data_IF_529952609822
#
_entry.id   IF_529952609822
#
_cell.length_a   1.000
_cell.length_b   1.000
_cell.length_c   1.000
_cell.angle_alpha   90.00
_cell.angle_beta   90.00
_cell.angle_gamma   90.00
#
_symmetry.space_group_name_H-M   'P 1'
#
loop_
_entity.id
_entity.type
_entity.pdbx_description
1 polymer ?
#
# COMPACT_ATOMS: atom_id res chain seq x y z
N UNK A 1 0.15 73.69 -8.29
CA UNK A 1 -0.01 72.54 -9.07
C UNK A 1 -0.70 71.59 -7.89
N UNK A 2 -2.23 70.82 -8.43
CA UNK A 2 -3.17 70.69 -7.40
C UNK A 2 -2.73 69.27 -6.28
N UNK A 3 -3.15 69.21 -5.26
CA UNK A 3 -3.30 68.27 -4.81
C UNK A 3 -3.94 67.11 -4.87
N UNK A 4 -3.53 66.23 -5.93
CA UNK A 4 -4.11 65.14 -6.72
C UNK A 4 -3.12 64.49 -6.98
N UNK A 5 -1.71 64.51 -7.09
CA UNK A 5 -0.59 63.82 -6.62
C UNK A 5 -0.35 62.81 -5.70
N UNK A 6 -0.59 63.03 -4.25
CA UNK A 6 -0.39 62.48 -3.55
C UNK A 6 -1.15 60.85 -2.80
N UNK A 7 -2.38 61.05 -3.71
CA UNK A 7 -3.33 60.05 -3.76
C UNK A 7 -2.95 58.68 -4.35
N UNK A 8 -2.28 59.34 -5.54
CA UNK A 8 -1.45 58.28 -6.75
C UNK A 8 -0.56 57.21 -6.45
N UNK A 9 0.33 57.77 -5.34
CA UNK A 9 1.91 57.45 -5.29
C UNK A 9 1.74 56.20 -3.99
N UNK A 10 0.35 56.26 -3.06
CA UNK A 10 0.05 55.58 -1.99
C UNK A 10 -0.73 53.92 -2.15
N UNK A 11 -1.06 54.32 -3.31
CA UNK A 11 -1.78 52.65 -3.95
C UNK A 11 -0.86 51.67 -4.54
N UNK A 12 0.57 52.03 -4.26
CA UNK A 12 1.86 51.10 -5.07
C UNK A 12 2.08 50.51 -3.93
N UNK A 13 1.81 50.61 -2.49
CA UNK A 13 3.15 49.71 -2.12
C UNK A 13 2.10 49.31 -0.70
N UNK A 14 1.22 48.68 -1.15
CA UNK A 14 0.55 47.51 -0.45
C UNK A 14 -0.15 45.96 -1.15
N UNK A 15 1.04 45.67 -1.85
CA UNK A 15 0.71 44.11 -2.08
C UNK A 15 2.19 43.53 -2.49
N UNK A 16 2.58 43.44 -1.50
CA UNK A 16 4.33 42.47 -1.60
C UNK A 16 4.02 42.00 -0.33
N UNK A 17 3.00 41.16 0.32
CA UNK A 17 3.13 39.64 0.97
C UNK A 17 1.48 38.94 0.62
N UNK A 18 1.28 38.42 -0.41
CA UNK A 18 0.42 37.10 -0.24
C UNK A 18 1.43 35.84 -0.79
N UNK A 19 3.01 35.77 0.29
CA UNK A 19 3.64 34.63 -0.03
C UNK A 19 2.85 33.95 1.18
N UNK A 20 1.41 33.38 1.26
CA UNK A 20 0.83 32.74 1.79
C UNK A 20 1.15 31.44 1.04
N UNK A 21 1.94 30.39 1.37
CA UNK A 21 2.38 29.18 1.10
C UNK A 21 0.87 28.38 0.66
N UNK A 22 0.71 28.30 -0.71
CA UNK A 22 -0.27 27.00 -1.03
C UNK A 22 0.90 25.87 -1.35
N UNK A 23 1.21 25.27 -0.23
CA UNK A 23 1.05 23.97 0.17
C UNK A 23 -0.17 23.84 -0.23
N UNK A 24 -0.62 23.40 -1.22
CA UNK A 24 -1.71 22.31 -0.80
C UNK A 24 -0.79 20.69 -0.85
N UNK A 25 -1.38 21.00 1.00
CA UNK A 25 -0.97 19.31 1.14
C UNK A 25 -2.12 18.56 0.00
N UNK A 26 -2.09 18.37 -1.12
CA UNK A 26 -3.09 17.43 -1.63
C UNK A 26 -2.92 16.17 -0.28
N UNK A 27 -4.21 16.06 0.06
CA UNK A 27 -4.47 14.53 0.82
C UNK A 27 -3.52 13.30 0.14
N UNK A 28 -2.53 13.00 0.84
CA UNK A 28 -2.23 11.90 0.69
C UNK A 28 -3.38 10.78 0.37
N UNK A 29 -2.98 10.37 -0.80
CA UNK A 29 -4.09 9.66 -1.42
C UNK A 29 -4.68 9.04 -0.35
N UNK A 30 -5.90 8.54 -0.21
CA UNK A 30 -6.41 7.78 0.89
C UNK A 30 -5.94 6.12 0.39
N UNK A 31 -5.35 5.52 1.48
CA UNK A 31 -4.93 4.11 0.97
C UNK A 31 -6.14 3.56 0.45
N UNK A 32 -6.27 3.47 -0.76
CA UNK A 32 -7.40 2.99 -1.48
C UNK A 32 -6.70 1.48 -1.20
N UNK A 33 -8.07 0.55 -0.71
CA UNK A 33 -8.06 -0.59 -0.92
C UNK A 33 -8.23 -1.20 -1.69
N UNK A 34 -6.88 -1.10 -3.06
CA UNK A 34 -7.78 -1.59 -4.31
C UNK A 34 -7.98 -3.05 -4.32
N UNK A 35 -8.81 -3.24 -4.81
CA UNK A 35 -8.98 -5.23 -4.81
C UNK A 35 -8.68 -5.28 -5.50
N UNK A 36 -7.04 -6.29 -5.26
CA UNK A 36 -6.81 -6.69 -6.85
C UNK A 36 -6.81 -8.38 -7.37
N UNK A 37 -7.03 -8.65 -7.88
CA UNK A 37 -7.62 -10.21 -8.33
C UNK A 37 -6.16 -11.16 -7.59
N UNK A 38 -6.85 -12.16 -6.92
CA UNK A 38 -5.91 -13.28 -6.12
C UNK A 38 -5.03 -12.69 -5.41
N UNK A 39 -5.23 -12.50 -4.48
CA UNK A 39 -4.82 -12.38 -2.95
C UNK A 39 -4.44 -13.15 -2.12
N UNK A 40 -5.43 -14.81 -2.85
CA UNK A 40 -6.43 -15.17 -2.21
C UNK A 40 -6.47 -16.73 -3.04
N UNK A 41 -5.18 -17.15 -3.86
CA UNK A 41 -4.97 -18.65 -4.75
C UNK A 41 -5.79 -19.77 -3.28
N UNK A 42 -6.15 -20.94 -3.69
CA UNK A 42 -6.64 -21.41 -2.57
C UNK A 42 -5.11 -21.99 -2.41
N UNK A 43 -4.71 -22.26 -1.06
CA UNK A 43 -3.27 -22.95 -0.62
C UNK A 43 -3.10 -24.78 -1.34
N UNK A 44 -1.90 -25.05 -1.60
CA UNK A 44 -2.17 -26.51 -2.38
C UNK A 44 -1.66 -26.95 -0.86
N UNK A 45 -1.46 -26.88 0.17
CA UNK A 45 -1.29 -27.43 1.25
C UNK A 45 -2.68 -28.06 2.11
N UNK A 46 -3.75 -27.15 1.56
CA UNK A 46 -5.02 -27.46 2.53
C UNK A 46 -5.76 -28.79 1.54
N UNK A 47 -6.24 -29.77 2.24
CA UNK A 47 -7.07 -30.60 1.69
C UNK A 47 -8.42 -29.79 1.11
N UNK A 48 -9.43 -30.40 0.56
CA UNK A 48 -10.58 -30.33 0.08
C UNK A 48 -11.28 -29.60 0.82
N UNK A 49 -11.51 -30.07 1.85
CA UNK A 49 -12.55 -30.11 2.88
C UNK A 49 -11.62 -28.48 3.49
N UNK A 50 -10.91 -28.46 3.97
CA UNK A 50 -9.63 -27.18 4.48
C UNK A 50 -9.75 -25.87 3.48
N UNK A 51 -10.45 -26.37 2.12
CA UNK A 51 -10.40 -25.07 1.28
C UNK A 51 -11.74 -24.35 1.26
N UNK A 52 -12.78 -25.42 1.33
CA UNK A 52 -14.05 -25.33 1.52
C UNK A 52 -14.30 -23.70 2.50
N UNK A 53 -13.62 -24.35 3.61
CA UNK A 53 -13.64 -23.85 4.99
C UNK A 53 -12.71 -22.34 5.16
N UNK A 54 -11.67 -22.46 4.19
CA UNK A 54 -10.67 -21.23 3.62
C UNK A 54 -11.57 -19.97 2.77
N UNK A 55 -11.84 -20.94 1.79
CA UNK A 55 -13.25 -20.09 0.91
C UNK A 55 -14.05 -19.25 1.73
N UNK A 56 -14.60 -19.77 2.65
CA UNK A 56 -15.41 -19.41 3.26
C UNK A 56 -15.13 -18.22 4.43
N UNK A 57 -13.80 -18.63 4.58
CA UNK A 57 -13.27 -17.18 5.96
C UNK A 57 -12.60 -16.03 4.87
N UNK A 58 -12.27 -16.59 4.10
CA UNK A 58 -11.99 -15.34 2.93
C UNK A 58 -13.02 -14.74 2.40
N UNK A 59 -14.56 -15.27 1.96
CA UNK A 59 -15.12 -14.56 1.50
C UNK A 59 -16.07 -13.12 2.56
N UNK A 60 -15.92 -13.34 3.94
CA UNK A 60 -16.59 -12.90 4.84
C UNK A 60 -15.33 -11.97 5.14
N UNK A 61 -14.40 -12.23 4.73
CA UNK A 61 -12.88 -10.62 4.66
C UNK A 61 -13.39 -10.20 3.95
N UNK A 62 -13.39 -10.50 2.44
CA UNK A 62 -14.03 -9.76 1.37
C UNK A 62 -15.30 -8.75 1.60
N UNK A 63 -16.36 -9.40 2.31
CA UNK A 63 -17.83 -8.49 2.88
C UNK A 63 -17.47 -7.53 4.04
N UNK A 64 -15.81 -7.03 4.29
CA UNK A 64 -15.66 -6.80 5.44
C UNK A 64 -15.85 -7.47 7.07
N UNK A 65 -16.18 -8.59 6.93
CA UNK A 65 -16.76 -9.33 7.89
C UNK A 65 -15.65 -9.74 8.87
N UNK A 66 -14.87 -8.99 9.22
CA UNK A 66 -13.23 -9.85 9.85
C UNK A 66 -13.63 -10.38 10.82
N UNK A 67 -14.72 -10.02 11.59
CA UNK A 67 -14.88 -10.82 12.99
C UNK A 67 -15.42 -12.07 12.83
N UNK A 68 -15.95 -12.19 11.44
CA UNK A 68 -16.70 -13.87 11.10
C UNK A 68 -15.15 -14.42 10.33
N UNK A 69 -14.50 -13.79 9.43
CA UNK A 69 -13.53 -13.92 8.72
C UNK A 69 -12.62 -14.41 9.92
N UNK A 70 -11.86 -14.25 10.72
CA UNK A 70 -11.14 -14.10 11.38
C UNK A 70 -11.23 -15.61 12.48
N UNK A 71 -12.47 -15.51 12.85
CA UNK A 71 -12.98 -16.56 13.52
C UNK A 71 -13.19 -17.72 12.98
N UNK A 72 -13.40 -17.97 11.43
CA UNK A 72 -12.96 -19.01 10.49
C UNK A 72 -11.62 -19.51 10.12
N UNK A 73 -10.74 -18.44 9.69
CA UNK A 73 -9.54 -18.84 9.91
C UNK A 73 -9.00 -18.95 11.15
N UNK A 74 -8.98 -18.89 12.70
CA UNK A 74 -8.77 -19.53 13.48
C UNK A 74 -9.13 -20.57 13.76
N UNK A 75 -10.21 -21.38 13.52
CA UNK A 75 -10.85 -22.52 13.50
C UNK A 75 -10.13 -23.88 12.25
N UNK A 76 -9.67 -23.18 11.12
CA UNK A 76 -8.85 -23.76 10.16
C UNK A 76 -7.25 -24.01 10.90
N UNK A 77 -6.86 -22.61 11.43
CA UNK A 77 -5.32 -22.81 11.59
C UNK A 77 -5.23 -23.92 13.25
N UNK A 78 -5.94 -24.36 13.92
CA UNK A 78 -5.79 -25.05 15.23
C UNK A 78 -5.92 -26.48 14.09
N UNK A 79 -6.22 -27.07 13.05
CA UNK A 79 -6.21 -28.16 12.17
C UNK A 79 -4.68 -28.71 11.83
N UNK A 80 -3.60 -27.67 11.46
CA UNK A 80 -2.37 -27.75 10.97
C UNK A 80 -1.87 -26.26 10.85
N UNK A 81 -0.70 -26.41 10.61
CA UNK A 81 0.16 -25.39 10.33
C UNK A 81 0.27 -24.77 8.58
N UNK A 82 -0.83 -23.81 8.32
CA UNK A 82 -0.50 -23.51 7.37
C UNK A 82 -0.55 -22.38 7.22
N UNK A 83 0.93 -21.50 6.64
CA UNK A 83 0.98 -20.48 5.83
C UNK A 83 0.46 -19.10 5.64
N UNK A 84 -0.53 -19.82 4.43
CA UNK A 84 -1.39 -19.36 4.04
C UNK A 84 -2.46 -18.84 5.06
N UNK A 85 -2.97 -19.72 5.75
CA UNK A 85 -3.94 -19.06 6.87
C UNK A 85 -3.03 -17.86 7.73
N UNK A 86 -2.33 -18.69 8.23
CA UNK A 86 -1.44 -17.53 9.12
C UNK A 86 -1.29 -16.10 8.63
N UNK A 87 -0.94 -15.86 6.89
CA UNK A 87 -0.70 -14.98 6.51
C UNK A 87 -2.26 -13.89 6.50
N UNK A 88 -3.09 -14.85 6.04
CA UNK A 88 -4.52 -14.23 5.83
C UNK A 88 -5.22 -13.59 6.93
N UNK A 89 -4.80 -14.53 8.63
CA UNK A 89 -5.25 -13.90 9.49
C UNK A 89 -4.30 -12.61 10.16
N UNK A 90 -3.19 -12.48 9.44
CA UNK A 90 -2.01 -11.39 9.73
C UNK A 90 -2.56 -9.97 8.72
N UNK A 91 -3.59 -10.03 7.64
CA UNK A 91 -3.70 -8.96 6.86
C UNK A 91 -5.14 -8.99 7.35
N UNK A 92 -6.21 -10.16 8.22
CA UNK A 92 -7.76 -9.56 9.25
C UNK A 92 -6.73 -8.37 9.84
N UNK A 93 -6.26 -8.93 10.65
CA UNK A 93 -5.34 -8.52 12.34
C UNK A 93 -5.16 -7.41 11.28
N UNK A 94 -4.15 -6.78 10.90
CA UNK A 94 -3.78 -5.06 10.29
C UNK A 94 -4.67 -4.76 9.70
N UNK A 95 -5.64 -4.97 8.93
CA UNK A 95 -7.24 -4.33 8.42
C UNK A 95 -8.18 -3.90 9.50
N UNK A 96 -8.25 -4.77 11.41
CA UNK A 96 -8.65 -3.95 12.26
C UNK A 96 -7.64 -3.54 12.70
N UNK A 97 -6.70 -3.18 12.50
CA UNK A 97 -6.20 -2.05 13.41
C UNK A 97 -5.28 -3.08 14.53
N UNK A 98 -5.07 -4.71 14.93
CA UNK A 98 -5.33 -5.65 15.43
C UNK A 98 -3.19 -5.93 15.59
N UNK A 99 -2.24 -4.79 15.74
CA UNK A 99 -1.06 -4.38 15.21
C UNK A 99 -0.37 -6.02 16.07
N UNK A 100 -0.46 -6.32 16.52
CA UNK A 100 0.37 -7.80 17.39
C UNK A 100 -0.18 -8.55 17.53
N UNK A 101 -1.21 -8.83 17.25
CA UNK A 101 -1.96 -10.05 16.71
C UNK A 101 -1.28 -10.13 14.84
N UNK A 102 -1.40 -9.10 13.82
CA UNK A 102 -0.73 -8.99 12.74
C UNK A 102 0.62 -9.73 12.76
N UNK A 103 1.65 -8.79 13.86
CA UNK A 103 2.60 -9.19 13.52
C UNK A 103 3.13 -10.66 14.05
N UNK A 104 2.45 -10.92 15.17
CA UNK A 104 2.29 -12.34 15.10
C UNK A 104 2.15 -13.72 14.38
N UNK A 105 1.03 -13.35 13.95
CA UNK A 105 0.31 -14.16 12.28
C UNK A 105 1.41 -13.91 11.01
N UNK A 106 1.90 -12.77 10.75
CA UNK A 106 2.77 -13.38 9.94
C UNK A 106 4.14 -13.31 10.80
N UNK A 107 4.95 -13.32 11.63
CA UNK A 107 5.62 -14.19 12.17
C UNK A 107 5.72 -16.01 12.19
N UNK A 108 4.43 -16.16 12.36
CA UNK A 108 4.38 -17.51 12.43
C UNK A 108 3.83 -18.05 11.06
N UNK A 109 3.50 -17.48 9.90
CA UNK A 109 3.80 -17.77 8.27
C UNK A 109 4.77 -17.61 8.01
N UNK A 110 5.75 -16.94 8.74
CA UNK A 110 7.06 -16.96 7.93
C UNK A 110 8.42 -18.57 8.58
N UNK A 111 7.76 -19.06 9.87
CA UNK A 111 7.73 -19.43 10.52
C UNK A 111 7.62 -20.92 9.64
N UNK A 112 6.25 -20.84 9.02
CA UNK A 112 5.97 -22.51 8.45
C UNK A 112 6.55 -22.79 6.82
N UNK A 113 6.72 -21.32 6.62
CA UNK A 113 7.40 -20.95 5.11
C UNK A 113 7.74 -19.69 5.38
N UNK A 114 9.22 -19.84 5.42
CA UNK A 114 10.08 -18.10 4.57
C UNK A 114 10.15 -17.90 3.56
N UNK A 115 9.56 -18.21 2.49
CA UNK A 115 9.47 -17.93 1.32
C UNK A 115 7.90 -17.68 1.20
N UNK A 116 6.89 -17.11 2.15
CA UNK A 116 5.80 -16.95 1.92
C UNK A 116 5.81 -14.96 0.95
N UNK A 117 5.78 -14.65 0.24
CA UNK A 117 5.92 -13.09 -0.53
C UNK A 117 4.58 -12.38 -0.19
N UNK A 118 3.67 -13.24 0.09
CA UNK A 118 2.53 -12.49 1.10
C UNK A 118 2.85 -11.83 2.50
N UNK A 119 3.07 -12.73 2.77
CA UNK A 119 3.61 -12.48 4.60
C UNK A 119 4.76 -11.71 4.68
N UNK A 120 5.90 -11.31 3.30
CA UNK A 120 7.04 -10.30 3.64
C UNK A 120 5.70 -8.90 3.18
N UNK A 121 5.32 -8.97 2.34
CA UNK A 121 4.41 -7.79 2.27
C UNK A 121 3.45 -7.47 3.14
N UNK A 122 3.47 -8.34 4.26
CA UNK A 122 2.33 -7.77 5.45
C UNK A 122 3.52 -7.12 6.06
N UNK A 123 4.69 -8.12 6.40
CA UNK A 123 5.31 -7.83 7.22
C UNK A 123 6.38 -6.04 6.80
N UNK A 124 6.24 -5.58 5.56
CA UNK A 124 6.51 -4.47 5.12
C UNK A 124 5.35 -3.63 5.39
N UNK A 125 3.74 -3.80 5.46
CA UNK A 125 2.44 -3.02 5.39
C UNK A 125 2.72 -2.74 6.97
N UNK A 126 2.93 -3.64 8.16
CA UNK A 126 3.11 -3.10 9.39
C UNK A 126 4.09 -2.38 9.57
N UNK A 127 5.35 -2.79 9.02
CA UNK A 127 6.73 -1.76 9.44
C UNK A 127 6.07 -0.14 8.74
N UNK A 128 5.61 -0.19 7.49
CA UNK A 128 4.87 1.30 7.27
C UNK A 128 4.29 1.78 8.56
N UNK A 129 3.27 1.04 8.76
CA UNK A 129 2.41 1.45 10.13
C UNK A 129 2.72 1.88 11.13
N UNK A 130 3.81 1.52 11.63
CA UNK A 130 4.92 1.63 12.64
C UNK A 130 5.97 2.90 12.44
N UNK A 131 6.19 3.17 11.34
CA UNK A 131 6.92 4.56 10.64
C UNK A 131 8.42 3.44 10.64
N UNK A 132 8.63 2.32 10.54
CA UNK A 132 9.73 1.67 10.27
C UNK A 132 10.02 1.53 8.63
N UNK A 133 10.34 2.51 8.47
CA UNK A 133 10.00 2.83 6.64
C UNK A 133 11.38 1.58 5.48
N UNK A 134 13.04 1.50 6.34
CA UNK A 134 13.88 0.77 6.05
C UNK A 134 13.53 -0.18 5.89
N UNK A 135 12.58 -0.79 7.32
CA UNK A 135 12.01 -2.50 7.38
C UNK A 135 11.33 -2.40 6.38
N UNK A 136 10.44 -1.39 6.06
CA UNK A 136 9.06 -1.62 5.09
C UNK A 136 9.78 -2.00 4.13
N UNK A 137 10.51 -1.14 3.46
CA UNK A 137 11.00 -1.55 1.83
C UNK A 137 12.10 -2.98 1.70
N UNK A 138 12.85 -2.85 2.79
CA UNK A 138 13.56 -4.40 2.97
C UNK A 138 12.40 -5.57 2.50
N UNK A 139 11.42 -5.54 3.24
CA UNK A 139 10.13 -6.67 3.15
C UNK A 139 9.12 -6.72 2.20
N UNK A 140 9.02 -5.52 1.17
CA UNK A 140 8.44 -5.45 -0.09
C UNK A 140 9.89 -6.25 -0.71
N UNK A 141 10.42 -5.95 -0.64
CA UNK A 141 11.88 -6.11 -1.79
C UNK A 141 12.52 -7.67 -1.91
N UNK A 142 11.78 -8.06 -0.46
CA UNK A 142 11.91 -9.55 -0.33
C UNK A 142 10.66 -10.31 -0.72
N UNK A 143 9.52 -9.70 -1.00
CA UNK A 143 8.51 -10.34 -1.51
C UNK A 143 8.51 -10.38 -2.83
N UNK A 144 9.07 -9.10 -3.48
CA UNK A 144 9.38 -9.17 -5.25
C UNK A 144 10.00 -10.00 -5.53
N UNK A 145 11.60 -10.49 -4.61
CA UNK A 145 12.84 -11.81 -4.50
C UNK A 145 11.76 -12.83 -4.75
N UNK A 146 10.82 -13.19 -4.25
CA UNK A 146 9.95 -14.17 -3.94
C UNK A 146 9.02 -14.44 -4.98
N UNK A 147 8.43 -13.52 -5.74
CA UNK A 147 7.20 -13.38 -6.65
C UNK A 147 7.72 -11.88 -7.09
N UNK A 148 8.29 -11.92 -8.40
CA UNK A 148 8.81 -10.78 -8.94
C UNK A 148 6.99 -9.70 -9.41
N UNK A 149 6.07 -11.01 -9.77
CA UNK A 149 4.63 -10.40 -10.17
C UNK A 149 3.99 -10.25 -9.09
N UNK A 150 4.47 -10.18 -8.18
CA UNK A 150 3.61 -10.15 -6.84
C UNK A 150 3.08 -8.21 -6.91
N UNK A 151 2.01 -7.87 -7.91
CA UNK A 151 1.02 -6.85 -7.83
C UNK A 151 1.44 -5.52 -6.59
N UNK A 152 0.69 -6.25 -5.73
CA UNK A 152 0.28 -5.65 -4.13
C UNK A 152 2.17 -5.27 -3.09
N UNK A 153 3.34 -6.16 -3.85
CA UNK A 153 4.22 -5.64 -3.32
C UNK A 153 4.78 -4.21 -4.33
N UNK A 154 4.74 -4.42 -5.16
CA UNK A 154 4.62 -2.86 -6.33
C UNK A 154 4.19 -2.13 -5.82
N UNK A 155 2.92 -2.30 -5.82
CA UNK A 155 2.08 -0.65 -5.18
C UNK A 155 2.61 -0.06 -4.09
N UNK A 156 2.81 -1.23 -3.13
CA UNK A 156 3.31 -1.02 -1.47
C UNK A 156 4.52 -0.01 -1.76
N UNK A 157 5.41 -0.91 -2.61
CA UNK A 157 6.93 -0.03 -2.47
C UNK A 157 6.77 1.62 -3.17
N UNK A 158 6.35 1.52 -4.09
CA UNK A 158 5.70 2.66 -4.82
C UNK A 158 5.15 3.81 -4.07
N UNK A 159 4.22 3.43 -3.52
CA UNK A 159 3.68 4.06 -2.00
C UNK A 159 4.88 4.61 -0.78
N UNK A 160 5.60 3.61 -0.82
CA UNK A 160 6.84 4.10 0.37
C UNK A 160 7.72 5.04 -0.82
N UNK A 161 8.11 4.89 -1.99
CA UNK A 161 8.67 5.60 -2.30
C UNK A 161 8.22 7.48 -2.48
N UNK A 162 7.08 7.42 -3.10
CA UNK A 162 6.36 8.48 -3.28
C UNK A 162 5.87 9.19 -1.62
N UNK A 163 5.69 8.85 -1.00
CA UNK A 163 4.70 9.45 -0.09
C UNK A 163 5.78 9.92 1.13
N UNK A 164 7.14 9.00 1.07
CA UNK A 164 7.77 8.76 2.47
C UNK A 164 8.95 8.74 2.11
N UNK A 165 10.01 8.71 0.97
CA UNK A 165 11.31 9.09 0.19
C UNK A 165 11.24 9.87 -0.65
N UNK A 166 10.27 9.99 -1.16
CA UNK A 166 9.67 11.15 -2.57
C UNK A 166 11.15 11.08 -3.57
N UNK A 167 11.06 9.76 -3.67
CA UNK A 167 12.04 9.15 -4.61
C UNK A 167 10.82 8.73 -6.02
N UNK A 168 10.52 9.74 -6.59
CA UNK A 168 9.54 10.07 -7.80
C UNK A 168 9.78 9.05 -9.11
N UNK A 169 10.95 9.01 -9.48
CA UNK A 169 11.63 7.59 -10.45
C UNK A 169 11.35 6.28 -9.89
N UNK A 170 11.52 6.11 -8.75
CA UNK A 170 11.17 4.59 -8.23
C UNK A 170 9.89 4.29 -7.92
N UNK A 171 9.14 5.57 -7.61
CA UNK A 171 7.48 5.51 -7.50
C UNK A 171 6.81 5.37 -8.77
N UNK A 172 7.16 5.78 -9.51
CA UNK A 172 6.79 5.65 -11.05
C UNK A 172 7.25 4.51 -11.77
N UNK A 173 8.15 3.83 -11.44
CA UNK A 173 8.66 2.45 -12.30
C UNK A 173 7.98 1.01 -11.61
N UNK A 174 7.82 1.52 -10.54
CA UNK A 174 7.01 0.44 -9.24
C UNK A 174 5.73 0.49 -9.66
N UNK A 175 4.60 2.06 -9.44
CA UNK A 175 3.65 1.66 -9.90
C UNK A 175 2.85 1.55 -11.84
N UNK A 176 4.12 1.22 -12.23
CA UNK A 176 3.85 1.32 -13.87
C UNK A 176 3.60 -0.10 -13.85
N UNK A 177 4.93 -0.79 -13.26
CA UNK A 177 4.53 -2.11 -13.01
C UNK A 177 3.59 -2.68 -12.27
N UNK A 178 3.33 -2.42 -11.56
CA UNK A 178 1.66 -2.85 -10.62
C UNK A 178 0.97 -2.57 -12.25
N UNK A 179 0.89 -1.28 -12.56
CA UNK A 179 -0.21 -1.62 -13.58
C UNK A 179 -0.73 -2.63 -14.48
N UNK A 180 0.63 -3.04 -15.17
CA UNK A 180 1.07 -3.95 -16.17
C UNK A 180 0.19 -5.23 -15.46
N UNK A 181 0.32 -5.43 -13.84
CA UNK A 181 0.21 -6.90 -13.31
C UNK A 181 -1.34 -6.69 -13.46
N UNK A 182 -1.71 -5.71 -13.03
CA UNK A 182 -3.33 -5.73 -12.92
C UNK A 182 -4.04 -5.42 -14.15
N UNK A 183 -3.40 -5.69 -15.71
CA UNK A 183 -4.03 -5.57 -16.91
C UNK A 183 -4.41 -3.92 -17.02
N UNK A 184 -3.94 -2.74 -15.91
CA UNK A 184 -4.54 -1.07 -15.92
C UNK A 184 -5.97 -1.18 -15.96
N UNK A 185 -6.54 -2.16 -14.83
CA UNK A 185 -7.66 -2.38 -14.31
C UNK A 185 -7.70 -0.91 -13.66
N UNK A 186 -7.02 -0.59 -12.56
CA UNK A 186 -7.17 0.63 -11.70
C UNK A 186 -6.78 1.72 -12.26
N UNK A 187 -7.67 2.55 -12.57
CA UNK A 187 -7.86 3.73 -13.21
C UNK A 187 -7.18 5.02 -12.33
N UNK A 188 -7.94 4.84 -11.20
CA UNK A 188 -7.04 5.90 -10.16
C UNK A 188 -5.45 5.47 -9.96
N UNK A 189 -4.65 4.45 -9.79
CA UNK A 189 -3.25 4.70 -9.78
C UNK A 189 -2.90 5.23 -11.58
N UNK A 190 -3.69 4.33 -12.52
CA UNK A 190 -3.23 5.35 -13.81
C UNK A 190 -3.10 6.18 -13.39
N UNK A 191 -3.94 7.36 -13.26
CA UNK A 191 -3.97 8.51 -13.16
C UNK A 191 -3.25 9.42 -12.17
N UNK A 192 -2.23 8.70 -11.67
CA UNK A 192 -1.19 9.05 -10.82
C UNK A 192 0.35 9.24 -11.02
N UNK A 193 -0.01 7.79 -12.21
CA UNK A 193 1.24 7.51 -12.82
C UNK A 193 1.48 8.24 -14.03
N UNK A 194 -0.18 8.73 -14.57
CA UNK A 194 0.40 9.91 -15.92
C UNK A 194 1.02 10.96 -15.09
N UNK A 195 0.45 11.96 -14.10
CA UNK A 195 1.07 13.21 -13.11
C UNK A 195 2.34 12.77 -12.93
N UNK A 196 2.90 11.85 -12.59
CA UNK A 196 4.15 11.63 -11.80
C UNK A 196 5.58 11.48 -13.10
N UNK A 197 5.24 11.07 -14.66
CA UNK A 197 5.45 10.61 -15.81
C UNK A 197 5.84 12.07 -16.20
N UNK A 198 5.09 13.09 -15.97
CA UNK A 198 5.50 14.54 -16.22
C UNK A 198 7.13 15.07 -15.34
N UNK A 199 6.81 14.86 -14.36
CA UNK A 199 8.01 15.00 -13.46
C UNK A 199 9.17 14.34 -13.63
N UNK A 200 8.97 12.68 -13.65
CA UNK A 200 10.25 12.19 -14.30
C UNK A 200 11.03 12.91 -15.01
N UNK A 201 10.17 13.03 -16.41
CA UNK A 201 10.76 13.79 -18.06
C UNK A 201 11.83 15.11 -17.60
N UNK A 202 11.36 16.01 -16.44
CA UNK A 202 11.34 16.62 -16.47
C UNK A 202 13.12 16.25 -15.91
N UNK A 203 13.07 15.77 -14.82
CA UNK A 203 14.15 15.24 -14.02
C UNK A 203 15.77 14.85 -15.14
N UNK A 204 15.24 14.07 -16.13
CA UNK A 204 16.05 13.50 -16.80
C UNK A 204 16.70 14.58 -18.25
N UNK A 205 16.08 16.03 -17.53
CA UNK A 205 16.43 17.06 -18.73
C UNK A 205 17.86 18.37 -17.78
N UNK A 206 17.67 17.93 -16.35
CA UNK A 206 18.74 18.98 -16.01
C UNK A 206 19.98 17.85 -15.92
#
# INVERSE_FOLDING_TARGET
MTNLDLLSRIAFIAVLSLLLSNCATQPAPAVTQVALPDELSTPGSLSQAQQVEFRAAITEIGKENYKRGIKLLKQLDKQGDFDSVAANLALAYYKTSQLDDAKNSVNRALQINSSNAKAHNLSGLIAMQEGEFPKAEQAFLEALKLDNNYALAHYNLALLYDVYYQEIRKAYDHYLRYLVLVEYSDKETMSWVEQLKYSVEQENTQ
#
